data_IF_992072455964
#
_entry.id   IF_992072455964
#
_cell.length_a   1.000
_cell.length_b   1.000
_cell.length_c   1.000
_cell.angle_alpha   90.00
_cell.angle_beta   90.00
_cell.angle_gamma   90.00
#
_symmetry.space_group_name_H-M   'P 1'
#
loop_
_entity.id
_entity.type
_entity.pdbx_description
1 polymer ?
#
# COMPACT_ATOMS: atom_id res chain seq x y z
N UNK A 1 -26.48 -66.88 -6.56
CA UNK A 1 -26.74 -68.03 -5.87
C UNK A 1 -25.99 -69.52 -6.50
N UNK A 2 -25.06 -69.46 -5.67
CA UNK A 2 -24.60 -71.42 -5.73
C UNK A 2 -24.84 -72.26 -4.82
N UNK A 3 -26.04 -73.32 -5.20
CA UNK A 3 -26.71 -74.39 -4.53
C UNK A 3 -25.85 -75.43 -5.13
N UNK A 4 -25.20 -76.28 -3.93
CA UNK A 4 -24.56 -77.66 -3.66
C UNK A 4 -25.73 -78.12 -3.98
N UNK A 5 -26.05 -79.64 -5.03
CA UNK A 5 -27.00 -80.76 -4.72
C UNK A 5 -26.35 -81.69 -3.83
N UNK A 6 -27.63 -82.14 -3.01
CA UNK A 6 -27.65 -83.32 -2.16
C UNK A 6 -27.24 -84.94 -3.35
N UNK A 7 -26.39 -85.40 -2.83
CA UNK A 7 -26.40 -86.74 -3.18
C UNK A 7 -26.51 -87.57 -1.72
N UNK A 8 -28.11 -88.46 -2.22
CA UNK A 8 -28.57 -89.51 -1.39
C UNK A 8 -28.14 -91.22 -1.73
N UNK A 9 -27.88 -91.79 -1.14
CA UNK A 9 -27.58 -93.43 -1.23
C UNK A 9 -26.52 -93.95 -0.33
N UNK A 10 -26.98 -95.01 0.42
CA UNK A 10 -27.02 -96.02 0.12
C UNK A 10 -27.63 -96.92 1.67
N UNK A 11 -29.06 -97.70 1.21
CA UNK A 11 -29.71 -98.75 1.81
C UNK A 11 -28.70 -100.06 2.00
N UNK A 12 -28.55 -101.15 2.27
CA UNK A 12 -29.68 -101.59 3.65
C UNK A 12 -28.66 -102.23 4.76
N UNK A 13 -29.10 -102.98 6.10
CA UNK A 13 -28.73 -104.17 6.46
C UNK A 13 -29.95 -105.02 7.18
N UNK A 14 -30.34 -105.37 7.00
CA UNK A 14 -31.32 -106.32 8.33
C UNK A 14 -30.87 -107.45 9.01
N UNK A 15 -30.27 -107.29 10.27
CA UNK A 15 -29.95 -108.68 11.11
C UNK A 15 -31.19 -109.08 11.98
N UNK A 16 -31.86 -110.17 12.04
CA UNK A 16 -32.68 -110.51 13.44
C UNK A 16 -31.84 -110.92 14.49
N UNK A 17 -31.73 -110.74 15.98
CA UNK A 17 -31.18 -110.61 16.81
C UNK A 17 -30.79 -112.50 17.12
N UNK A 18 -29.56 -112.45 18.08
CA UNK A 18 -29.18 -113.38 18.83
C UNK A 18 -28.94 -113.06 20.20
N UNK A 19 -29.26 -113.32 21.36
CA UNK A 19 -29.03 -113.03 22.36
C UNK A 19 -28.19 -113.77 22.88
N UNK A 20 -27.21 -113.02 24.15
CA UNK A 20 -26.64 -114.00 25.32
C UNK A 20 -26.55 -112.50 26.47
N UNK A 21 -26.85 -112.89 27.87
CA UNK A 21 -26.41 -112.05 29.11
C UNK A 21 -25.56 -112.45 29.88
N UNK A 22 -25.75 -111.60 30.87
CA UNK A 22 -25.44 -110.12 31.52
C UNK A 22 -23.86 -110.16 31.58
N UNK A 23 -23.73 -108.66 32.20
CA UNK A 23 -22.72 -108.01 33.05
C UNK A 23 -22.74 -106.73 33.58
N UNK A 24 -22.82 -106.54 34.47
CA UNK A 24 -23.07 -105.33 35.33
C UNK A 24 -22.33 -103.79 34.99
N UNK A 25 -23.14 -102.78 35.01
CA UNK A 25 -22.95 -101.28 35.02
C UNK A 25 -22.75 -100.55 33.85
N UNK A 26 -23.70 -99.31 33.74
CA UNK A 26 -23.53 -97.97 34.73
C UNK A 26 -24.91 -97.63 34.44
N UNK A 27 -25.52 -97.10 35.32
CA UNK A 27 -26.34 -95.91 35.50
C UNK A 27 -25.45 -94.68 35.03
N UNK A 28 -26.45 -94.25 33.67
CA UNK A 28 -25.83 -93.56 33.14
C UNK A 28 -26.95 -92.14 33.82
N UNK A 29 -26.21 -90.91 33.96
CA UNK A 29 -26.80 -90.15 34.54
C UNK A 29 -27.64 -89.35 33.64
N UNK A 30 -28.57 -88.81 33.97
CA UNK A 30 -29.32 -87.58 33.01
C UNK A 30 -28.27 -86.61 32.81
N UNK A 31 -27.95 -86.64 31.48
CA UNK A 31 -27.27 -84.96 31.17
C UNK A 31 -27.73 -83.82 32.00
N UNK A 32 -27.29 -83.00 32.60
CA UNK A 32 -27.78 -81.80 33.17
C UNK A 32 -27.63 -80.81 31.99
N UNK A 33 -29.13 -80.25 32.11
CA UNK A 33 -29.48 -78.79 30.70
C UNK A 33 -28.77 -77.71 31.29
N UNK A 34 -27.38 -77.70 31.32
CA UNK A 34 -26.25 -76.17 31.46
C UNK A 34 -26.16 -75.30 30.53
N UNK A 35 -26.28 -76.20 29.43
CA UNK A 35 -25.75 -75.40 28.01
C UNK A 35 -26.69 -73.84 27.62
N UNK A 36 -27.90 -73.97 27.51
CA UNK A 36 -28.43 -72.76 27.34
C UNK A 36 -28.40 -71.60 27.78
N UNK A 37 -28.42 -71.48 29.10
CA UNK A 37 -27.87 -70.00 29.98
C UNK A 37 -26.38 -69.40 29.51
N UNK A 38 -25.51 -70.46 30.01
CA UNK A 38 -24.38 -69.84 29.24
C UNK A 38 -24.53 -69.13 27.71
N UNK A 39 -24.87 -68.95 27.12
CA UNK A 39 -25.16 -69.08 25.94
C UNK A 39 -25.59 -67.77 25.31
N UNK A 40 -27.03 -67.43 26.34
CA UNK A 40 -28.20 -66.37 26.45
C UNK A 40 -26.91 -65.21 26.70
N UNK A 41 -26.19 -65.52 28.55
CA UNK A 41 -25.18 -64.64 29.02
C UNK A 41 -24.62 -64.33 28.24
N UNK A 42 -23.55 -65.13 27.07
CA UNK A 42 -22.61 -64.74 26.72
C UNK A 42 -23.00 -63.39 25.17
N UNK A 43 -24.25 -63.92 24.55
CA UNK A 43 -24.71 -63.20 23.79
C UNK A 43 -25.33 -61.35 24.15
N UNK A 44 -25.64 -61.57 25.58
CA UNK A 44 -26.25 -60.36 26.28
C UNK A 44 -25.27 -59.33 26.21
N UNK A 45 -23.53 -59.93 27.13
CA UNK A 45 -22.36 -59.43 26.90
C UNK A 45 -21.66 -58.99 25.73
N UNK A 46 -22.26 -59.44 24.87
CA UNK A 46 -21.36 -59.00 22.86
C UNK A 46 -22.25 -57.87 22.66
N UNK A 47 -23.55 -57.88 22.90
CA UNK A 47 -24.38 -56.71 22.97
C UNK A 47 -24.06 -55.72 23.58
N UNK A 48 -23.85 -56.11 24.62
CA UNK A 48 -23.26 -54.47 25.75
C UNK A 48 -21.79 -54.33 25.17
N UNK A 49 -21.15 -54.98 25.27
CA UNK A 49 -19.48 -54.55 24.27
C UNK A 49 -19.71 -53.44 23.08
N UNK A 50 -20.47 -54.15 21.84
CA UNK A 50 -20.50 -53.35 20.97
C UNK A 50 -21.58 -52.11 21.01
N UNK A 51 -22.02 -51.86 21.91
CA UNK A 51 -23.08 -50.91 21.87
C UNK A 51 -22.01 -49.98 22.79
N UNK A 52 -21.04 -50.21 23.98
CA UNK A 52 -20.07 -49.58 24.29
C UNK A 52 -18.84 -49.04 23.30
N UNK A 53 -18.74 -49.91 22.20
CA UNK A 53 -18.10 -49.46 21.29
C UNK A 53 -18.36 -48.56 20.56
N UNK A 54 -19.24 -48.75 20.22
CA UNK A 54 -20.52 -47.67 19.61
C UNK A 54 -20.55 -46.62 19.96
N UNK A 55 -20.97 -46.38 21.14
CA UNK A 55 -20.94 -45.19 22.00
C UNK A 55 -19.56 -44.31 22.26
N UNK A 56 -19.00 -45.19 22.03
CA UNK A 56 -17.35 -44.44 22.25
C UNK A 56 -16.87 -44.20 20.98
N UNK A 57 -17.02 -44.83 20.08
CA UNK A 57 -16.69 -44.16 18.51
C UNK A 57 -17.50 -42.93 18.33
N UNK A 58 -19.00 -42.47 18.92
CA UNK A 58 -19.55 -41.43 18.51
C UNK A 58 -19.63 -40.83 19.18
N UNK A 59 -18.59 -40.52 20.58
CA UNK A 59 -17.80 -39.49 21.29
C UNK A 59 -16.94 -39.24 20.72
N UNK A 60 -15.63 -40.14 19.99
CA UNK A 60 -15.04 -39.86 19.83
C UNK A 60 -15.25 -38.57 18.30
N UNK A 61 -16.19 -39.11 17.63
CA UNK A 61 -16.27 -38.50 16.38
C UNK A 61 -16.73 -37.26 16.16
N UNK A 62 -17.69 -37.04 17.83
CA UNK A 62 -18.39 -35.79 18.29
C UNK A 62 -17.65 -34.44 18.54
N UNK A 63 -16.40 -35.01 19.16
CA UNK A 63 -14.85 -34.68 19.70
C UNK A 63 -14.33 -34.30 18.49
N UNK A 64 -13.72 -34.81 17.65
CA UNK A 64 -13.60 -34.67 16.34
C UNK A 64 -13.96 -33.33 15.87
N UNK A 65 -15.36 -33.59 15.01
CA UNK A 65 -16.44 -32.73 14.65
C UNK A 65 -15.81 -31.19 15.69
N UNK A 66 -16.16 -31.25 16.95
CA UNK A 66 -16.03 -29.98 18.21
C UNK A 66 -14.65 -29.60 17.23
N UNK A 67 -13.76 -30.06 17.50
CA UNK A 67 -11.98 -29.76 17.55
C UNK A 67 -12.18 -28.83 15.76
N UNK A 68 -12.98 -30.17 15.11
CA UNK A 68 -12.51 -29.45 13.70
C UNK A 68 -13.08 -28.15 13.21
N UNK A 69 -15.14 -27.77 14.19
CA UNK A 69 -15.44 -26.98 13.89
C UNK A 69 -14.71 -25.84 14.46
N UNK A 70 -14.35 -25.63 16.06
CA UNK A 70 -13.42 -24.38 16.39
C UNK A 70 -12.16 -24.53 15.97
N UNK A 71 -11.43 -25.01 14.82
CA UNK A 71 -10.49 -25.29 14.40
C UNK A 71 -10.61 -24.08 13.44
N UNK A 72 -11.99 -24.16 12.29
CA UNK A 72 -12.55 -23.42 11.68
C UNK A 72 -12.52 -22.12 11.79
N UNK A 73 -13.37 -21.78 12.67
CA UNK A 73 -14.06 -20.67 13.54
C UNK A 73 -12.67 -19.77 14.13
N UNK A 74 -12.17 -20.39 14.53
CA UNK A 74 -10.71 -19.39 15.39
C UNK A 74 -9.94 -19.41 14.10
N UNK A 75 -9.94 -20.12 12.95
CA UNK A 75 -9.24 -19.80 11.41
C UNK A 75 -9.79 -18.52 10.56
N UNK A 76 -11.01 -18.45 10.44
CA UNK A 76 -11.96 -17.65 10.18
C UNK A 76 -11.59 -16.63 11.27
N UNK A 77 -11.62 -16.26 12.36
CA UNK A 77 -11.52 -15.03 13.60
C UNK A 77 -9.53 -14.53 12.67
N UNK A 78 -8.62 -15.14 12.63
CA UNK A 78 -7.51 -15.07 12.48
C UNK A 78 -7.42 -14.52 11.21
N UNK A 79 -7.87 -14.97 10.02
CA UNK A 79 -8.17 -14.46 8.76
C UNK A 79 -8.72 -13.13 8.32
N UNK A 80 -10.28 -12.92 9.50
CA UNK A 80 -10.74 -11.71 9.33
C UNK A 80 -9.70 -10.70 10.63
N UNK A 81 -9.54 -10.74 11.56
CA UNK A 81 -8.24 -9.84 11.75
C UNK A 81 -6.65 -9.47 11.07
N UNK A 82 -6.31 -10.46 10.23
CA UNK A 82 -5.05 -10.29 9.46
C UNK A 82 -6.02 -9.34 8.07
N UNK A 83 -6.35 -9.30 7.62
CA UNK A 83 -7.92 -8.57 6.94
C UNK A 83 -7.75 -7.40 6.73
N UNK A 84 -8.32 -7.19 7.94
CA UNK A 84 -8.43 -5.42 8.82
C UNK A 84 -7.14 -4.73 9.12
N UNK A 85 -5.97 -5.96 9.55
CA UNK A 85 -5.04 -5.57 9.81
C UNK A 85 -3.70 -4.99 8.62
N UNK A 86 -4.26 -5.92 8.11
CA UNK A 86 -3.91 -5.89 6.23
C UNK A 86 -4.19 -4.50 6.02
N UNK A 87 -5.73 -4.09 5.99
CA UNK A 87 -6.43 -3.14 5.22
C UNK A 87 -5.94 -2.03 5.95
N UNK A 88 -6.01 -1.19 6.77
CA UNK A 88 -5.56 -0.82 7.89
C UNK A 88 -4.10 0.10 7.32
N UNK A 89 -3.03 -1.02 7.81
CA UNK A 89 -1.63 -0.65 7.17
C UNK A 89 -1.34 -0.39 5.41
N UNK A 90 -2.53 -0.94 4.51
CA UNK A 90 -2.28 -0.18 3.17
C UNK A 90 -2.90 1.22 3.63
N UNK A 91 -4.44 1.46 4.33
CA UNK A 91 -4.43 2.62 3.78
C UNK A 91 -3.57 3.77 4.91
N UNK A 92 -3.02 3.37 6.17
CA UNK A 92 -1.64 4.51 6.68
C UNK A 92 -0.44 4.27 5.17
N UNK A 93 -0.21 3.40 4.70
CA UNK A 93 0.90 3.48 2.97
C UNK A 93 0.48 4.34 2.77
N UNK A 94 -1.00 3.86 1.71
CA UNK A 94 -1.59 4.80 0.82
C UNK A 94 -1.68 6.30 1.27
N UNK A 95 -2.12 6.93 2.21
CA UNK A 95 -2.37 7.95 2.96
C UNK A 95 -0.75 8.69 3.17
N UNK A 96 -0.21 8.55 3.49
CA UNK A 96 1.30 8.66 3.89
C UNK A 96 1.69 9.07 2.48
N UNK A 97 1.58 7.88 1.41
CA UNK A 97 2.68 8.02 0.03
C UNK A 97 1.44 9.48 -0.51
N UNK A 98 0.24 9.62 -0.36
CA UNK A 98 -0.20 10.77 -0.97
C UNK A 98 0.20 12.01 -0.27
N UNK A 99 -0.02 12.10 0.99
CA UNK A 99 0.55 13.12 1.09
C UNK A 99 2.46 13.23 0.86
N UNK A 100 3.15 12.81 0.87
CA UNK A 100 4.28 12.87 0.09
C UNK A 100 4.43 13.50 -0.97
N UNK A 101 3.69 12.77 -1.91
CA UNK A 101 3.87 13.20 -2.92
C UNK A 101 3.23 14.81 -3.18
N UNK A 102 2.28 15.35 -2.48
CA UNK A 102 1.48 16.43 -2.57
C UNK A 102 2.76 17.50 -2.25
N UNK A 103 3.25 16.86 -0.69
CA UNK A 103 4.23 17.83 -0.27
C UNK A 103 5.08 18.03 -1.53
N UNK A 104 5.89 17.00 -1.90
CA UNK A 104 7.04 17.31 -2.94
C UNK A 104 6.14 17.99 -4.31
N UNK A 105 4.68 18.03 -4.47
CA UNK A 105 4.55 19.02 -5.96
C UNK A 105 4.85 20.68 -5.97
N UNK A 106 4.42 21.01 -4.33
CA UNK A 106 4.49 22.71 -3.82
C UNK A 106 5.89 22.68 -4.49
N UNK A 107 6.76 22.55 -4.02
CA UNK A 107 8.52 22.98 -4.79
C UNK A 107 8.84 22.51 -5.90
N UNK A 108 8.10 21.70 -6.54
CA UNK A 108 8.23 21.45 -8.63
C UNK A 108 7.68 22.79 -8.59
N UNK A 109 6.11 23.16 -8.38
CA UNK A 109 5.25 23.92 -8.97
C UNK A 109 6.52 25.05 -8.64
N UNK A 110 6.23 25.76 -7.37
CA UNK A 110 7.03 26.80 -7.32
C UNK A 110 8.27 27.29 -8.09
N UNK A 111 9.23 26.21 -8.32
CA UNK A 111 10.56 26.15 -9.13
C UNK A 111 10.12 26.59 -10.51
N UNK A 112 9.27 25.88 -10.92
CA UNK A 112 8.67 25.80 -12.22
C UNK A 112 7.78 27.27 -12.45
N UNK A 113 7.43 27.74 -11.54
CA UNK A 113 6.64 28.90 -12.03
C UNK A 113 7.78 30.53 -11.74
N UNK A 114 8.29 29.76 -10.88
CA UNK A 114 9.54 31.06 -10.72
C UNK A 114 10.50 31.15 -12.12
N UNK A 115 11.07 29.84 -12.73
CA UNK A 115 11.57 29.95 -14.18
C UNK A 115 11.04 30.50 -14.97
N UNK A 116 9.37 30.12 -15.71
CA UNK A 116 8.69 31.16 -15.93
C UNK A 116 8.46 32.40 -16.37
N UNK A 117 8.28 32.85 -14.66
CA UNK A 117 8.29 34.59 -14.65
C UNK A 117 9.28 34.80 -14.25
N UNK A 118 10.77 34.33 -14.34
CA UNK A 118 11.72 34.86 -13.85
C UNK A 118 12.19 35.76 -15.04
N UNK A 119 11.85 35.67 -16.36
CA UNK A 119 12.00 37.26 -18.21
C UNK A 119 11.25 38.09 -17.62
N UNK A 120 9.70 37.76 -17.13
CA UNK A 120 9.02 38.76 -16.93
C UNK A 120 8.70 39.67 -15.66
N UNK A 121 9.72 38.99 -14.91
CA UNK A 121 9.91 39.85 -13.74
C UNK A 121 11.38 40.92 -14.09
N UNK A 122 12.15 40.46 -14.83
CA UNK A 122 13.14 40.72 -15.21
C UNK A 122 12.74 41.90 -16.08
N UNK A 123 12.18 42.07 -16.87
CA UNK A 123 11.64 43.28 -17.65
C UNK A 123 10.70 44.29 -16.87
N UNK A 124 10.11 43.57 -16.15
CA UNK A 124 9.40 44.67 -14.92
C UNK A 124 10.04 45.41 -14.50
N UNK A 125 11.69 45.11 -13.93
CA UNK A 125 12.60 45.17 -13.03
C UNK A 125 13.66 46.36 -14.08
N UNK A 126 13.56 46.15 -15.14
CA UNK A 126 14.48 47.01 -16.20
C UNK A 126 13.22 48.23 -15.95
N UNK A 127 12.29 48.15 -16.64
CA UNK A 127 11.08 49.23 -16.92
C UNK A 127 10.87 50.21 -16.10
N UNK A 128 11.38 49.55 -14.84
CA UNK A 128 10.80 50.55 -13.43
C UNK A 128 12.02 51.22 -13.36
N UNK A 129 13.39 50.48 -13.42
CA UNK A 129 14.49 51.64 -12.94
C UNK A 129 14.85 52.43 -13.87
N UNK A 130 14.12 52.30 -15.40
CA UNK A 130 14.72 53.16 -16.55
C UNK A 130 13.62 54.28 -15.62
N UNK A 131 12.65 53.92 -15.41
CA UNK A 131 11.53 55.03 -14.99
C UNK A 131 11.75 55.79 -13.66
N UNK A 132 12.19 55.58 -12.60
CA UNK A 132 12.63 56.02 -11.50
C UNK A 132 13.99 56.58 -11.94
N UNK A 133 15.18 55.74 -12.71
CA UNK A 133 16.12 57.26 -13.40
C UNK A 133 15.54 58.04 -14.28
N UNK A 134 14.63 58.18 -14.57
CA UNK A 134 14.47 59.23 -15.93
C UNK A 134 13.52 60.43 -15.05
N UNK A 135 12.25 60.08 -13.63
CA UNK A 135 12.01 60.47 -12.98
C UNK A 135 13.21 61.61 -12.38
N UNK A 136 14.15 61.00 -11.43
CA UNK A 136 15.21 61.72 -10.84
C UNK A 136 16.42 62.38 -11.79
N UNK A 137 16.34 62.10 -13.22
CA UNK A 137 17.23 63.02 -14.02
C UNK A 137 16.30 63.95 -14.42
N UNK A 138 15.05 64.14 -14.75
CA UNK A 138 14.18 65.32 -14.96
C UNK A 138 13.96 65.87 -13.65
N UNK A 139 14.03 65.29 -12.55
CA UNK A 139 14.13 66.04 -11.11
C UNK A 139 15.35 66.70 -10.69
N UNK A 140 16.66 66.48 -10.99
CA UNK A 140 17.40 66.95 -10.86
C UNK A 140 18.65 67.99 -11.99
N UNK A 141 18.43 67.53 -13.06
CA UNK A 141 18.61 68.42 -13.81
C UNK A 141 18.29 69.67 -14.24
N UNK A 142 19.10 70.94 -13.82
CA UNK A 142 18.66 72.20 -13.80
C UNK A 142 19.10 72.43 -15.57
N UNK A 143 18.51 73.71 -16.17
CA UNK A 143 19.17 73.99 -17.88
C UNK A 143 20.51 73.72 -17.49
N UNK A 144 20.75 73.61 -18.56
CA UNK A 144 22.44 73.56 -19.19
C UNK A 144 23.30 72.80 -18.72
N UNK A 145 22.93 71.42 -17.89
CA UNK A 145 23.71 70.37 -17.47
C UNK A 145 24.37 69.56 -18.74
N UNK A 146 25.58 69.21 -18.87
CA UNK A 146 25.88 67.98 -19.88
C UNK A 146 25.40 66.96 -18.91
N UNK A 147 24.85 65.80 -19.37
CA UNK A 147 24.74 64.60 -18.46
C UNK A 147 25.21 63.42 -20.07
N UNK A 148 25.95 62.80 -18.95
CA UNK A 148 26.50 61.52 -19.81
C UNK A 148 25.96 60.24 -19.24
N UNK A 149 25.58 59.18 -20.21
CA UNK A 149 24.36 58.10 -19.78
C UNK A 149 25.46 56.84 -20.60
N UNK A 150 25.64 56.30 -19.60
CA UNK A 150 26.74 54.72 -20.10
C UNK A 150 25.76 53.26 -19.49
N UNK A 151 25.52 52.44 -20.56
CA UNK A 151 25.17 51.41 -20.40
C UNK A 151 24.54 49.99 -21.43
N UNK A 152 23.78 49.62 -20.78
CA UNK A 152 23.38 48.38 -22.28
C UNK A 152 22.58 48.97 -23.14
N UNK A 153 22.65 49.30 -24.78
CA UNK A 153 22.30 49.55 -25.39
C UNK A 153 20.49 49.47 -25.06
N UNK A 154 19.89 48.40 -25.04
CA UNK A 154 18.52 48.56 -24.89
C UNK A 154 18.13 48.81 -23.54
N UNK A 155 18.62 49.37 -22.62
CA UNK A 155 17.87 50.23 -21.50
C UNK A 155 18.09 51.69 -22.04
N UNK A 156 19.49 51.83 -22.68
CA UNK A 156 19.80 53.07 -23.49
C UNK A 156 18.81 53.90 -23.97
N UNK A 157 18.04 53.04 -25.03
CA UNK A 157 17.24 53.57 -25.67
C UNK A 157 15.63 53.42 -25.31
N UNK A 158 15.42 52.50 -24.43
CA UNK A 158 14.29 52.62 -23.19
C UNK A 158 14.35 54.07 -22.47
N UNK A 159 15.42 54.54 -22.24
CA UNK A 159 15.98 55.73 -21.25
C UNK A 159 15.32 57.02 -22.51
N UNK A 160 16.10 56.85 -23.14
CA UNK A 160 15.80 57.85 -24.78
C UNK A 160 14.75 57.88 -25.04
N UNK A 161 13.64 57.11 -25.16
CA UNK A 161 12.05 57.21 -25.83
C UNK A 161 11.67 57.48 -24.68
N UNK A 162 11.76 57.39 -23.03
CA UNK A 162 11.09 57.98 -22.31
C UNK A 162 11.20 59.79 -22.22
N UNK A 163 12.41 60.57 -22.39
CA UNK A 163 13.16 61.46 -22.04
C UNK A 163 12.75 62.33 -23.51
N UNK A 164 12.10 61.70 -24.62
CA UNK A 164 11.46 62.05 -25.58
C UNK A 164 11.05 63.70 -25.39
N UNK A 165 11.12 64.50 -25.59
CA UNK A 165 10.59 66.12 -25.29
C UNK A 165 10.92 66.81 -24.61
N UNK A 166 12.00 66.15 -23.71
CA UNK A 166 12.51 66.46 -22.18
C UNK A 166 13.89 67.87 -22.54
N UNK A 167 14.42 68.92 -22.78
CA UNK A 167 15.57 70.13 -23.06
C UNK A 167 16.76 69.67 -22.56
N UNK A 168 17.03 68.69 -22.52
CA UNK A 168 18.07 67.41 -22.21
C UNK A 168 19.24 66.95 -22.94
N UNK A 169 20.37 68.24 -22.62
CA UNK A 169 21.23 66.93 -23.60
C UNK A 169 22.52 66.13 -22.91
N UNK A 170 21.99 64.86 -24.02
CA UNK A 170 22.50 63.60 -23.04
C UNK A 170 23.29 62.88 -24.54
N UNK A 171 24.82 62.77 -23.47
CA UNK A 171 25.97 62.42 -24.15
C UNK A 171 25.45 60.40 -24.17
N UNK A 172 25.19 60.30 -24.95
CA UNK A 172 25.23 58.25 -24.66
C UNK A 172 26.41 57.45 -25.08
N UNK A 173 26.24 56.41 -24.50
CA UNK A 173 27.64 55.62 -24.26
C UNK A 173 27.14 54.21 -24.44
N UNK A 174 27.20 53.41 -25.02
CA UNK A 174 27.52 51.79 -25.13
C UNK A 174 28.36 51.41 -23.75
N UNK A 175 27.65 50.43 -23.24
CA UNK A 175 28.86 49.99 -22.10
C UNK A 175 28.16 48.68 -22.11
N UNK A 176 28.97 47.10 -21.84
CA UNK A 176 28.31 46.34 -21.31
C UNK A 176 28.15 46.26 -19.46
N UNK A 177 26.96 45.39 -19.65
CA UNK A 177 26.69 45.38 -18.49
C UNK A 177 24.83 44.75 -17.87
N UNK A 178 24.42 44.85 -16.55
CA UNK A 178 23.07 45.36 -16.75
C UNK A 178 22.83 46.41 -15.44
N UNK A 179 23.03 47.33 -15.58
CA UNK A 179 23.45 48.86 -15.24
C UNK A 179 23.06 50.03 -16.46
N UNK A 180 22.37 50.89 -16.19
CA UNK A 180 22.87 52.25 -16.39
C UNK A 180 23.55 53.49 -15.24
N UNK A 181 24.65 54.21 -15.80
CA UNK A 181 25.27 54.81 -14.95
C UNK A 181 25.04 56.07 -15.51
N UNK A 182 24.80 57.20 -15.30
CA UNK A 182 24.19 58.45 -15.58
C UNK A 182 25.21 59.54 -14.80
N UNK A 183 26.13 59.92 -15.40
CA UNK A 183 26.76 61.71 -14.79
C UNK A 183 26.55 62.94 -15.15
N UNK A 184 26.02 63.65 -14.00
CA UNK A 184 25.42 64.93 -14.22
C UNK A 184 26.15 65.76 -13.39
N UNK A 185 27.06 66.37 -14.08
CA UNK A 185 28.27 67.90 -13.46
C UNK A 185 28.82 66.67 -12.43
N UNK A 186 28.52 67.06 -10.99
CA UNK A 186 29.25 66.43 -9.56
C UNK A 186 28.55 65.14 -9.01
N UNK A 187 27.13 65.02 -9.49
CA UNK A 187 26.11 63.99 -9.00
C UNK A 187 26.35 62.61 -10.15
N UNK A 188 27.06 61.13 -9.58
CA UNK A 188 26.74 59.84 -10.39
C UNK A 188 25.86 59.50 -9.99
N UNK A 189 24.46 58.61 -10.53
CA UNK A 189 23.17 57.79 -10.54
C UNK A 189 23.38 56.79 -11.30
N UNK A 190 23.61 55.32 -10.61
CA UNK A 190 23.85 54.32 -11.14
C UNK A 190 22.52 53.52 -10.99
N UNK A 191 22.11 52.52 -11.81
CA UNK A 191 20.85 51.35 -11.56
C UNK A 191 21.49 50.36 -10.52
N UNK A 192 21.05 49.83 -9.78
CA UNK A 192 21.39 48.64 -9.25
C UNK A 192 20.54 47.41 -9.52
N UNK A 193 20.59 46.99 -10.98
CA UNK A 193 20.01 46.10 -11.59
C UNK A 193 20.64 44.54 -11.53
N UNK A 194 22.31 45.17 -11.55
CA UNK A 194 23.14 43.86 -11.41
C UNK A 194 22.33 43.09 -9.98
N UNK A 195 22.55 43.69 -9.08
CA UNK A 195 23.08 43.35 -7.75
C UNK A 195 21.74 42.56 -7.18
N UNK A 196 19.97 43.12 -7.69
CA UNK A 196 18.55 42.67 -7.83
C UNK A 196 18.86 41.19 -8.21
N UNK A 197 19.48 41.14 -9.59
CA UNK A 197 19.31 39.92 -10.76
C UNK A 197 20.03 39.05 -9.85
N UNK A 198 21.39 39.26 -8.69
CA UNK A 198 22.25 38.50 -7.93
C UNK A 198 21.05 37.97 -7.39
N UNK A 199 20.61 39.16 -6.20
CA UNK A 199 19.47 38.53 -4.97
C UNK A 199 18.34 37.89 -5.27
N UNK A 200 17.67 38.10 -6.59
CA UNK A 200 16.91 37.31 -7.03
C UNK A 200 16.91 35.95 -7.25
N UNK A 201 18.48 35.16 -7.93
CA UNK A 201 19.11 34.12 -8.54
C UNK A 201 19.04 33.76 -7.11
N UNK A 202 19.86 34.04 -5.70
CA UNK A 202 20.08 33.44 -4.40
C UNK A 202 19.04 32.86 -4.00
N UNK A 203 17.75 33.66 -3.98
CA UNK A 203 16.49 33.36 -3.26
C UNK A 203 15.67 32.57 -4.25
N UNK A 204 16.18 31.95 -5.44
CA UNK A 204 15.45 30.93 -5.86
C UNK A 204 16.14 29.69 -5.76
N UNK A 205 17.80 29.68 -5.57
CA UNK A 205 18.58 28.59 -5.41
C UNK A 205 18.17 27.75 -4.04
N UNK A 206 17.72 28.57 -2.56
CA UNK A 206 17.61 28.02 -1.68
C UNK A 206 16.18 27.55 -0.99
#
# INVERSE_FOLDING_TARGET
MKTVPAMLGLTDFSAEAVGYPPLSEAIVPPVPAHETEETEQQFISQQQLDQAVAQARAEVEARYEQQLQKLREDGERQLEEERLRATENQADQLAGAVIEQFAALGPDLAERLFERCRPVLARLARDQAVGELSDVLTSIVQANCTVVASGPDALLKALRDRLEGHPLDVVWTEAPGADISIEAGDTIVETQLSDWFCAVEETADG
#
